data_IF_985612067014
#
_entry.id   IF_985612067014
#
_cell.length_a   1.000
_cell.length_b   1.000
_cell.length_c   1.000
_cell.angle_alpha   90.00
_cell.angle_beta   90.00
_cell.angle_gamma   90.00
#
_symmetry.space_group_name_H-M   'P 1'
#
loop_
_entity.id
_entity.type
_entity.pdbx_description
1 polymer ?
#
# COMPACT_ATOMS: atom_id res chain seq x y z
N UNK A 1 -23.73 -2.71 15.26
CA UNK A 1 -23.59 -1.19 14.88
C UNK A 1 -23.52 -1.38 13.35
N UNK A 2 -23.83 -0.39 12.76
CA UNK A 2 -23.80 -0.82 10.95
C UNK A 2 -22.41 -1.02 11.04
N UNK A 3 -21.84 -2.03 9.94
CA UNK A 3 -20.86 -2.27 9.84
C UNK A 3 -19.70 -0.49 8.90
N UNK A 4 -18.86 -0.39 8.95
CA UNK A 4 -18.44 0.84 8.69
C UNK A 4 -18.50 1.07 7.10
N UNK A 5 -18.63 2.12 6.12
CA UNK A 5 -18.49 1.92 4.77
C UNK A 5 -17.30 2.02 4.02
N UNK A 6 -17.63 1.21 2.99
CA UNK A 6 -15.65 1.54 2.53
C UNK A 6 -16.02 2.73 2.22
N UNK A 7 -14.26 3.34 2.21
CA UNK A 7 -13.54 4.43 1.60
C UNK A 7 -13.69 4.10 0.13
N UNK A 8 -14.13 4.73 -1.06
CA UNK A 8 -13.10 5.07 -2.17
C UNK A 8 -11.84 5.62 -2.85
N UNK A 9 -10.73 4.97 -3.10
CA UNK A 9 -9.45 5.70 -3.49
C UNK A 9 -9.14 5.00 -4.85
N UNK A 10 -8.17 5.79 -5.47
CA UNK A 10 -8.15 4.89 -6.60
C UNK A 10 -6.48 5.12 -6.58
N UNK A 11 -5.92 4.03 -7.41
CA UNK A 11 -4.31 4.45 -7.90
C UNK A 11 -3.81 5.43 -8.62
N UNK A 12 -2.32 5.81 -8.83
CA UNK A 12 -1.83 7.18 -8.66
C UNK A 12 -1.34 7.19 -10.37
N UNK A 13 -2.38 5.99 -11.27
CA UNK A 13 -2.04 5.93 -12.34
C UNK A 13 -2.41 7.59 -13.39
N UNK A 14 -1.96 7.50 -14.38
CA UNK A 14 -2.69 8.52 -15.22
C UNK A 14 -4.33 8.46 -15.60
N UNK A 15 -4.41 9.48 -16.25
CA UNK A 15 -6.00 9.75 -16.22
C UNK A 15 -6.62 8.28 -16.63
N UNK A 16 -6.39 7.90 -17.43
CA UNK A 16 -6.85 6.93 -18.10
C UNK A 16 -6.42 5.42 -17.75
N UNK A 17 -5.68 5.31 -16.79
CA UNK A 17 -5.15 4.12 -16.35
C UNK A 17 -5.15 3.86 -14.52
N UNK A 18 -5.73 4.85 -14.35
CA UNK A 18 -6.09 5.09 -12.63
C UNK A 18 -6.90 4.29 -12.49
N UNK A 19 -7.34 3.11 -11.79
CA UNK A 19 -8.17 2.24 -11.01
C UNK A 19 -8.51 2.74 -9.78
N UNK A 20 -9.82 2.80 -9.93
CA UNK A 20 -11.05 3.19 -8.40
C UNK A 20 -11.31 1.90 -7.42
N UNK A 21 -10.77 1.83 -6.60
CA UNK A 21 -10.85 0.19 -5.67
C UNK A 21 -11.99 1.21 -4.23
N UNK A 22 -12.15 0.53 -3.67
CA UNK A 22 -12.98 0.25 -2.48
C UNK A 22 -11.91 0.00 -1.19
N UNK A 23 -11.17 0.47 -0.64
CA UNK A 23 -11.27 -0.36 1.00
C UNK A 23 -11.80 0.32 2.40
N UNK A 24 -11.22 -1.41 3.27
CA UNK A 24 -12.04 -1.13 4.08
C UNK A 24 -11.44 -2.09 5.72
N UNK A 25 -11.09 -1.42 6.74
CA UNK A 25 -10.23 -1.70 7.98
C UNK A 25 -11.48 -2.86 8.84
N UNK A 26 -11.25 -4.16 8.53
CA UNK A 26 -12.11 -5.09 9.29
C UNK A 26 -11.43 -6.55 9.80
N UNK A 27 -12.06 -7.28 10.72
CA UNK A 27 -10.91 -8.32 10.64
C UNK A 27 -9.66 -8.03 11.10
N UNK A 28 -9.61 -7.10 11.67
CA UNK A 28 -7.96 -6.98 11.94
C UNK A 28 -7.00 -6.82 10.44
N UNK A 29 -7.46 -7.05 9.59
CA UNK A 29 -7.24 -6.50 8.49
C UNK A 29 -7.37 -4.86 7.62
N UNK A 30 -7.04 -4.34 6.53
CA UNK A 30 -7.08 -3.81 5.55
C UNK A 30 -7.48 -4.86 3.96
N UNK A 31 -8.37 -4.71 3.82
CA UNK A 31 -9.36 -5.12 2.83
C UNK A 31 -9.57 -4.42 1.69
N UNK A 32 -8.82 -4.46 0.69
CA UNK A 32 -9.27 -3.82 -0.85
C UNK A 32 -10.13 -4.59 -1.86
N UNK A 33 -10.85 -3.89 -2.12
CA UNK A 33 -11.93 -4.51 -3.03
C UNK A 33 -11.76 -3.41 -4.52
N UNK A 34 -12.33 -4.71 -5.22
CA UNK A 34 -12.75 -3.71 -6.47
C UNK A 34 -13.57 -2.78 -6.87
N UNK A 35 -13.62 -1.44 -7.37
CA UNK A 35 -14.57 -0.54 -6.91
C UNK A 35 -16.00 -0.96 -7.82
N UNK A 36 -16.96 -0.99 -6.63
CA UNK A 36 -18.77 -1.33 -6.82
C UNK A 36 -18.42 -2.91 -6.89
N UNK A 37 -17.84 -3.42 -6.46
CA UNK A 37 -18.19 -4.83 -6.09
C UNK A 37 -17.84 -5.58 -4.96
N UNK A 38 -18.19 -6.39 -4.54
CA UNK A 38 -17.62 -7.06 -2.75
C UNK A 38 -16.43 -8.00 -3.16
N UNK A 39 -16.00 -7.77 -4.28
CA UNK A 39 -14.49 -9.02 -4.35
C UNK A 39 -13.30 -7.93 -4.04
N UNK A 40 -12.61 -9.30 -3.00
CA UNK A 40 -11.56 -8.45 -2.15
C UNK A 40 -10.08 -9.13 -3.43
N UNK A 41 -9.42 -8.17 -3.82
CA UNK A 41 -8.60 -7.80 -4.55
C UNK A 41 -7.20 -8.25 -3.63
N UNK A 42 -6.83 -7.28 -2.29
CA UNK A 42 -5.94 -7.79 -2.04
C UNK A 42 -6.59 -7.37 -0.17
N UNK A 43 -4.91 -8.08 0.39
CA UNK A 43 -5.90 -7.86 1.99
C UNK A 43 -4.35 -7.81 2.67
N UNK A 44 -4.20 -7.06 3.42
CA UNK A 44 -3.03 -6.70 4.75
C UNK A 44 -3.51 -6.40 5.83
N UNK A 45 -2.71 -7.52 6.51
CA UNK A 45 -3.07 -7.31 8.76
C UNK A 45 -2.55 -5.90 8.71
N UNK A 46 -2.45 -5.31 9.96
CA UNK A 46 -2.01 -4.38 10.34
C UNK A 46 -0.37 -4.74 10.68
N UNK A 47 0.36 -5.92 11.06
CA UNK A 47 1.11 -5.91 11.65
C UNK A 47 2.27 -6.24 10.11
N UNK A 48 1.09 -6.91 9.11
CA UNK A 48 1.96 -6.80 7.47
C UNK A 48 2.48 -5.43 7.53
N UNK A 49 1.43 -4.55 7.37
CA UNK A 49 1.61 -3.03 7.06
C UNK A 49 2.52 -2.42 7.79
N UNK A 50 2.79 -2.61 9.07
CA UNK A 50 3.46 -2.30 9.73
C UNK A 50 4.81 -3.05 9.74
N UNK A 51 5.42 -4.08 9.35
CA UNK A 51 6.47 -4.28 8.86
C UNK A 51 7.31 -3.76 7.67
N UNK A 52 6.27 -3.24 6.62
CA UNK A 52 6.09 -2.90 5.51
C UNK A 52 6.74 -1.46 5.46
N UNK A 53 6.35 -0.66 6.76
CA UNK A 53 6.48 0.77 6.88
C UNK A 53 7.99 0.67 7.22
N UNK A 54 8.28 -0.12 8.53
CA UNK A 54 9.47 -0.27 8.92
C UNK A 54 10.85 -0.43 7.98
N UNK A 55 10.50 -1.47 7.22
CA UNK A 55 11.24 -1.84 5.93
C UNK A 55 11.88 -0.95 4.97
N UNK A 56 10.53 -0.09 4.83
CA UNK A 56 11.04 1.25 4.20
C UNK A 56 11.43 2.45 4.60
N UNK A 57 11.27 2.77 5.52
CA UNK A 57 11.91 3.89 6.62
C UNK A 57 13.30 3.49 6.84
N UNK A 58 13.69 2.34 7.10
CA UNK A 58 14.60 1.53 7.22
C UNK A 58 15.33 1.56 5.79
N UNK A 59 15.17 1.61 4.71
CA UNK A 59 15.83 0.99 3.56
C UNK A 59 16.01 2.85 2.91
N UNK A 60 15.10 3.75 3.01
CA UNK A 60 14.78 5.11 2.14
C UNK A 60 14.64 6.05 3.15
N UNK A 61 14.17 5.76 5.00
CA UNK A 61 14.35 7.09 5.45
C UNK A 61 12.93 7.49 5.00
N UNK A 62 13.17 8.83 5.14
CA UNK A 62 12.15 9.90 4.01
C UNK A 62 12.40 10.26 2.90
N UNK A 63 13.48 9.80 1.61
CA UNK A 63 13.18 9.71 0.40
C UNK A 63 12.50 8.48 0.05
N UNK A 64 12.59 9.48 -1.59
CA UNK A 64 11.53 8.75 -2.51
C UNK A 64 11.84 7.54 -2.90
N UNK A 65 10.89 6.46 -3.18
CA UNK A 65 11.24 5.20 -3.24
C UNK A 65 10.15 4.75 -4.19
N UNK A 66 10.16 3.95 -5.17
CA UNK A 66 9.57 3.63 -6.47
C UNK A 66 8.52 2.66 -5.70
N UNK A 67 7.51 2.66 -6.84
CA UNK A 67 5.97 1.40 -6.50
C UNK A 67 6.52 0.69 -6.45
N UNK A 68 6.70 0.30 -7.75
CA UNK A 68 8.51 -1.19 -7.92
C UNK A 68 8.46 -1.11 -9.56
N UNK A 69 9.41 -1.20 -10.31
CA UNK A 69 9.40 -1.25 -11.46
C UNK A 69 9.34 -2.97 -12.10
N UNK A 70 8.11 -2.66 -12.86
CA UNK A 70 7.71 -3.98 -13.58
C UNK A 70 7.59 -5.27 -12.59
N UNK A 71 6.76 -5.04 -11.55
CA UNK A 71 6.44 -6.61 -10.80
C UNK A 71 6.02 -7.92 -12.14
N UNK A 72 5.89 -8.09 -13.36
CA UNK A 72 5.75 -8.51 -14.78
C UNK A 72 6.72 -8.55 -14.77
N UNK A 73 8.18 -8.47 -13.87
CA UNK A 73 9.68 -9.21 -14.32
C UNK A 73 10.29 -9.30 -12.93
N UNK A 74 9.39 -9.61 -11.67
CA UNK A 74 9.95 -9.96 -10.63
C UNK A 74 10.41 -11.31 -10.67
N UNK A 75 11.93 -11.84 -9.80
CA UNK A 75 12.09 -12.77 -10.28
C UNK A 75 13.54 -13.26 -11.32
N UNK A 76 14.13 -12.03 -11.69
CA UNK A 76 15.25 -11.72 -12.88
C UNK A 76 16.45 -11.00 -11.92
N UNK A 77 16.56 -10.51 -10.83
CA UNK A 77 17.33 -9.95 -10.53
C UNK A 77 17.75 -8.85 -10.65
N UNK A 78 16.90 -7.61 -11.30
CA UNK A 78 17.27 -6.43 -11.63
C UNK A 78 16.32 -5.41 -10.85
N UNK A 79 15.90 -6.20 -10.23
CA UNK A 79 14.64 -5.25 -9.25
C UNK A 79 14.92 -4.20 -8.78
N UNK A 80 14.59 -3.07 -8.67
CA UNK A 80 14.69 -1.82 -8.02
C UNK A 80 14.05 -2.23 -6.73
N UNK A 81 14.63 -1.56 -5.39
CA UNK A 81 14.06 -1.92 -4.52
C UNK A 81 13.10 -0.32 -4.09
N UNK A 82 11.77 -1.04 -3.35
CA UNK A 82 10.62 -0.12 -3.78
C UNK A 82 9.73 -0.76 -2.81
N UNK A 83 8.43 -0.65 -3.22
CA UNK A 83 6.80 -0.44 -2.50
C UNK A 83 6.78 -2.31 -2.16
N UNK A 84 6.42 -2.54 -3.75
CA UNK A 84 5.86 -3.93 -4.26
C UNK A 84 7.51 -4.79 -3.86
N UNK A 85 8.32 -4.53 -3.92
CA UNK A 85 9.65 -5.31 -3.85
C UNK A 85 9.56 -5.73 -1.89
N UNK A 86 9.51 -4.64 -1.07
CA UNK A 86 9.22 -4.46 -0.13
C UNK A 86 8.28 -5.73 0.50
N UNK A 87 6.82 -5.26 -0.02
CA UNK A 87 6.05 -6.06 0.28
C UNK A 87 5.97 -7.43 -0.18
N UNK A 88 7.19 -8.11 -1.36
CA UNK A 88 7.54 -9.35 -1.26
C UNK A 88 8.51 -10.05 -0.72
N UNK A 89 9.23 -8.97 0.09
CA UNK A 89 10.35 -9.75 0.90
C UNK A 89 10.25 -9.68 1.95
N UNK A 90 9.41 -8.61 2.61
CA UNK A 90 8.51 -8.80 4.32
C UNK A 90 7.11 -9.05 4.63
N UNK A 91 6.51 -8.81 3.48
CA UNK A 91 4.74 -9.37 3.60
C UNK A 91 4.97 -10.97 3.98
N UNK A 92 4.02 -11.28 4.71
CA UNK A 92 3.66 -12.21 5.17
C UNK A 92 3.09 -13.13 4.18
N UNK A 93 2.58 -12.64 3.40
CA UNK A 93 2.53 -13.54 1.65
C UNK A 93 3.91 -12.78 0.64
N UNK A 94 4.76 -13.64 0.64
CA UNK A 94 5.66 -13.94 -0.55
C UNK A 94 5.34 -14.11 -1.97
N UNK A 95 4.03 -14.05 -2.30
CA UNK A 95 3.57 -13.64 -4.01
C UNK A 95 3.38 -12.17 -4.53
N UNK A 96 3.85 -12.82 -5.90
CA UNK A 96 4.22 -11.65 -6.90
C UNK A 96 2.95 -10.97 -6.78
N UNK A 97 1.52 -11.78 -7.20
CA UNK A 97 -0.07 -11.14 -6.66
C UNK A 97 0.21 -9.97 -6.00
N UNK A 98 0.59 -10.47 -4.51
CA UNK A 98 0.29 -9.75 -3.24
C UNK A 98 1.45 -8.35 -3.53
N UNK A 99 2.71 -8.68 -4.01
CA UNK A 99 3.17 -7.48 -4.19
C UNK A 99 2.57 -6.48 -5.47
N UNK A 100 2.06 -6.63 -6.40
CA UNK A 100 1.25 -6.21 -7.20
C UNK A 100 0.29 -5.16 -6.56
N UNK A 101 -0.20 -5.96 -5.06
CA UNK A 101 -1.25 -4.73 -4.90
C UNK A 101 -0.48 -3.45 -4.17
N UNK A 102 0.90 -3.10 -4.24
CA UNK A 102 0.96 -1.96 -4.01
C UNK A 102 1.11 -1.18 -4.34
N UNK A 103 -0.14 -1.22 -5.98
CA UNK A 103 -0.63 0.31 -6.60
C UNK A 103 -1.56 1.07 -5.58
N UNK A 104 -2.11 -0.32 -4.32
CA UNK A 104 -3.45 -0.03 -4.31
C UNK A 104 -2.83 0.24 -2.56
N UNK A 105 -2.24 -0.34 -1.99
CA UNK A 105 -1.99 -0.31 -1.15
C UNK A 105 -0.94 0.96 -0.89
N UNK A 106 -0.20 1.80 -1.75
CA UNK A 106 0.46 3.61 -1.66
C UNK A 106 -0.59 4.35 -1.19
N UNK A 107 -1.91 4.30 -2.21
CA UNK A 107 -2.99 5.36 -2.11
C UNK A 107 -3.85 5.22 -0.40
N UNK A 108 -3.47 3.82 0.10
CA UNK A 108 -4.21 3.55 1.67
C UNK A 108 -3.15 4.47 2.69
N UNK A 109 -1.79 4.09 2.47
CA UNK A 109 -0.83 4.46 2.99
C UNK A 109 -0.93 6.31 3.59
N UNK A 110 -0.84 6.85 1.80
CA UNK A 110 -1.11 8.39 1.64
C UNK A 110 -2.27 9.02 2.62
N UNK A 111 -3.75 7.82 2.38
CA UNK A 111 -4.80 8.66 3.00
C UNK A 111 -4.53 8.50 4.70
N UNK A 112 -3.72 7.55 5.54
CA UNK A 112 -3.29 7.66 6.54
C UNK A 112 -2.25 8.21 7.02
N UNK A 113 -2.08 9.33 6.09
CA UNK A 113 -0.74 10.51 6.00
C UNK A 113 0.23 9.79 6.65
N UNK A 114 0.48 8.74 6.07
CA UNK A 114 2.33 7.81 6.65
C UNK A 114 3.20 8.37 5.13
N UNK A 115 2.60 8.54 3.92
CA UNK A 115 3.58 8.57 2.43
C UNK A 115 2.37 9.32 1.94
N UNK A 116 3.90 10.32 1.09
CA UNK A 116 3.01 11.54 0.30
C UNK A 116 3.32 10.72 -1.16
N UNK A 117 2.91 10.96 -2.27
CA UNK A 117 2.87 10.55 -3.63
C UNK A 117 4.06 12.08 -4.19
N UNK A 118 4.25 11.70 -5.07
CA UNK A 118 5.48 12.54 -6.05
C UNK A 118 4.51 13.47 -6.84
N UNK A 119 3.42 13.01 -7.06
CA UNK A 119 2.24 14.27 -8.32
C UNK A 119 3.01 13.49 -9.67
N UNK A 120 3.66 12.61 -9.70
CA UNK A 120 3.97 11.74 -11.33
C UNK A 120 3.10 10.90 -11.65
N UNK A 121 2.08 11.03 -12.96
CA UNK A 121 1.25 9.60 -13.16
C UNK A 121 2.07 8.61 -13.82
N UNK A 122 3.82 9.09 -14.22
CA UNK A 122 4.55 8.11 -14.89
C UNK A 122 5.69 8.06 -13.68
N UNK A 123 6.45 6.70 -13.38
CA UNK A 123 7.28 6.68 -12.09
C UNK A 123 6.91 6.99 -10.83
N UNK A 124 5.86 6.10 -10.53
CA UNK A 124 5.04 6.71 -9.24
C UNK A 124 5.65 6.23 -8.44
N UNK A 125 6.30 7.10 -7.36
CA UNK A 125 6.84 7.28 -6.07
C UNK A 125 6.24 7.79 -4.81
N UNK A 126 6.69 7.14 -3.82
CA UNK A 126 6.30 7.62 -2.26
C UNK A 126 7.23 8.32 -1.94
N UNK A 127 7.14 9.08 -0.77
CA UNK A 127 8.25 9.33 0.33
C UNK A 127 7.38 8.66 1.66
N UNK A 128 7.95 8.40 2.59
CA UNK A 128 6.93 8.36 4.03
C UNK A 128 7.44 9.97 4.62
N UNK A 129 6.73 10.50 5.28
CA UNK A 129 6.08 11.71 5.79
C UNK A 129 6.34 11.96 7.38
N UNK A 130 6.04 10.51 8.01
CA UNK A 130 6.20 10.68 9.34
C UNK A 130 7.12 9.21 9.77
N UNK A 131 8.29 9.24 10.75
CA UNK A 131 9.15 8.68 11.28
C UNK A 131 8.60 7.53 12.30
N UNK A 132 9.26 6.74 13.15
CA UNK A 132 9.06 6.01 14.17
C UNK A 132 7.57 5.53 14.29
N UNK A 133 6.94 5.33 13.04
CA UNK A 133 5.09 4.57 13.34
C UNK A 133 5.48 3.85 14.32
N UNK A 134 4.51 3.87 15.43
CA UNK A 134 3.84 2.64 16.37
C UNK A 134 2.81 1.62 15.67
N UNK A 135 3.11 0.76 15.73
CA UNK A 135 2.23 -0.52 15.89
C UNK A 135 0.54 -0.13 16.47
N UNK A 136 0.46 0.42 17.84
CA UNK A 136 -0.68 1.08 18.18
C UNK A 136 -1.44 1.98 17.68
N UNK A 137 -0.32 3.31 16.79
CA UNK A 137 -1.26 4.31 15.76
C UNK A 137 -1.33 3.45 14.67
N UNK A 138 -0.86 2.84 13.98
CA UNK A 138 -1.46 2.42 12.73
C UNK A 138 -2.71 1.94 12.67
N UNK A 139 -2.69 0.86 14.32
CA UNK A 139 -3.98 -0.16 14.47
C UNK A 139 -5.00 1.17 14.75
N UNK A 140 -4.54 2.12 15.45
CA UNK A 140 -5.93 3.17 15.43
C UNK A 140 -6.13 3.98 13.83
N UNK A 141 -5.05 4.35 13.63
CA UNK A 141 -5.72 4.74 12.04
C UNK A 141 -6.16 4.37 11.30
N UNK A 142 -5.99 2.91 10.80
CA UNK A 142 -6.81 2.04 10.60
C UNK A 142 -8.32 1.87 10.65
N UNK A 143 -8.12 1.24 11.90
CA UNK A 143 -9.60 1.53 12.46
C UNK A 143 -10.47 2.95 12.97
N UNK A 144 -10.22 4.00 12.83
CA UNK A 144 -10.72 5.33 12.52
C UNK A 144 -11.16 5.68 10.83
N UNK A 145 -10.10 5.51 9.73
CA UNK A 145 -10.14 5.75 8.52
C UNK A 145 -10.88 4.91 7.69
N UNK A 146 -10.74 3.74 8.28
CA UNK A 146 -10.77 2.06 6.91
C UNK A 146 -11.81 1.62 7.82
#
# INVERSE_FOLDING_TARGET
>A
MPEPLPIRLSTRGGTNQAIAFDAKYHNEALHIYRADEQIVLHSYSATEIYQILQSLEKQFGQKYFPLANNVEHLGRGNEKPGLGMTILQVGINASITHAQGSSYLGPCLERLGYCEWNGEPHGIQWRLIQQNISDRQLLQDLADQF
#
